data_IF_136949135531
#
_entry.id   IF_136949135531
#
_cell.length_a   1.000
_cell.length_b   1.000
_cell.length_c   1.000
_cell.angle_alpha   90.00
_cell.angle_beta   90.00
_cell.angle_gamma   90.00
#
_symmetry.space_group_name_H-M   'P 1'
#
loop_
_entity.id
_entity.type
_entity.pdbx_description
1 polymer ?
#
# COMPACT_ATOMS: atom_id res chain seq x y z
N UNK A 1 18.22 -14.19 10.49
CA UNK A 1 17.67 -12.85 10.83
C UNK A 1 17.54 -11.72 9.45
N UNK A 2 16.41 -10.54 9.67
CA UNK A 2 16.53 -9.89 8.23
C UNK A 2 17.76 -9.16 7.88
N UNK A 3 17.97 -8.85 6.56
CA UNK A 3 19.27 -8.62 6.18
C UNK A 3 19.10 -7.13 6.11
N UNK A 4 20.35 -5.93 6.21
CA UNK A 4 19.87 -4.73 5.94
C UNK A 4 18.77 -4.26 4.83
N UNK A 5 19.39 -5.18 3.86
CA UNK A 5 18.32 -4.55 2.77
C UNK A 5 16.96 -4.64 3.28
N UNK A 6 16.09 -5.90 3.72
CA UNK A 6 14.97 -6.36 3.76
C UNK A 6 14.60 -5.41 4.93
N UNK A 7 15.42 -4.68 6.04
CA UNK A 7 15.01 -4.03 6.87
C UNK A 7 14.84 -2.49 6.55
N UNK A 8 15.62 -2.24 5.67
CA UNK A 8 15.12 -0.85 5.07
C UNK A 8 13.77 -0.43 3.71
N UNK A 9 13.74 -2.01 3.25
CA UNK A 9 12.74 -2.21 2.41
C UNK A 9 11.71 -1.72 3.27
N UNK A 10 11.36 -2.41 4.59
CA UNK A 10 10.22 -2.74 5.22
C UNK A 10 10.31 -0.94 5.46
N UNK A 11 11.39 -0.35 6.26
CA UNK A 11 10.72 1.10 6.88
C UNK A 11 10.46 1.74 5.78
N UNK A 12 10.90 1.85 4.29
CA UNK A 12 10.39 2.54 3.30
C UNK A 12 9.21 2.15 3.19
N UNK A 13 8.24 1.26 3.07
CA UNK A 13 6.93 1.10 3.37
C UNK A 13 6.67 1.65 4.70
N UNK A 14 6.69 1.54 5.56
CA UNK A 14 6.56 1.93 7.20
C UNK A 14 6.63 4.05 6.59
N UNK A 15 7.31 4.44 6.08
CA UNK A 15 7.34 5.89 5.51
C UNK A 15 6.47 6.20 4.98
N UNK A 16 6.08 5.47 3.79
CA UNK A 16 5.21 5.68 2.65
C UNK A 16 3.69 5.52 3.59
N UNK A 17 3.62 4.28 4.17
CA UNK A 17 1.69 4.40 4.91
C UNK A 17 2.22 6.07 5.95
N UNK A 18 3.46 6.50 6.33
CA UNK A 18 3.03 7.89 6.76
C UNK A 18 2.53 8.83 6.05
N UNK A 19 3.29 8.60 4.87
CA UNK A 19 3.13 9.90 4.11
C UNK A 19 1.39 9.96 3.45
N UNK A 20 1.00 8.57 3.35
CA UNK A 20 -0.44 8.31 3.30
C UNK A 20 -1.55 8.75 3.86
N UNK A 21 -0.89 8.25 5.17
CA UNK A 21 -1.41 9.00 6.46
C UNK A 21 -2.22 10.31 6.46
N UNK A 22 -0.91 11.18 5.76
CA UNK A 22 -0.75 12.43 6.80
C UNK A 22 -1.44 12.75 5.12
N UNK A 23 -1.36 12.31 4.24
CA UNK A 23 -2.18 12.98 2.66
C UNK A 23 -3.69 12.84 2.90
N UNK A 24 -3.77 11.39 3.36
CA UNK A 24 -5.24 11.19 3.55
C UNK A 24 -6.12 12.28 4.68
N UNK A 25 -5.37 12.54 6.23
CA UNK A 25 -5.83 13.59 6.75
C UNK A 25 -6.29 15.20 6.42
N UNK A 26 -5.07 15.74 5.63
CA UNK A 26 -4.81 16.79 4.90
C UNK A 26 -6.09 17.38 3.72
N UNK A 27 -6.26 15.85 2.78
CA UNK A 27 -6.91 15.96 1.58
C UNK A 27 -6.28 16.39 0.68
N UNK A 28 -4.57 16.03 0.57
CA UNK A 28 -3.62 16.04 -0.68
C UNK A 28 -3.97 14.84 -1.33
N UNK A 29 -3.97 15.26 -2.90
CA UNK A 29 -4.66 14.34 -3.75
C UNK A 29 -3.30 14.42 -4.69
N UNK A 30 -2.36 13.50 -3.98
CA UNK A 30 -0.82 13.53 -5.08
C UNK A 30 -1.36 11.65 -5.41
N UNK A 31 -1.26 11.54 -6.77
CA UNK A 31 -1.47 10.06 -7.13
C UNK A 31 -0.78 9.10 -6.85
N UNK A 32 0.55 9.41 -5.77
CA UNK A 32 1.33 8.70 -5.30
C UNK A 32 0.76 7.81 -3.81
N UNK A 33 0.25 8.90 -2.74
CA UNK A 33 0.47 9.22 -1.98
C UNK A 33 -1.72 8.95 -1.61
N UNK A 34 -2.30 9.36 -2.70
CA UNK A 34 -4.14 9.74 -2.31
C UNK A 34 -4.36 8.16 -3.79
N UNK A 35 -4.58 6.91 -2.87
CA UNK A 35 -5.52 6.14 -4.26
C UNK A 35 -6.53 6.79 -4.66
N UNK A 36 -7.12 6.43 -5.71
CA UNK A 36 -7.99 6.57 -6.52
C UNK A 36 -8.40 8.28 -6.32
N UNK A 37 -7.08 9.28 -6.27
CA UNK A 37 -7.41 10.24 -6.00
C UNK A 37 -8.35 11.55 -6.81
N UNK A 38 -8.47 11.44 -7.88
CA UNK A 38 -9.40 12.26 -8.70
C UNK A 38 -11.05 11.47 -8.60
N UNK A 39 -11.44 10.68 -8.43
CA UNK A 39 -12.68 10.28 -7.53
C UNK A 39 -13.51 10.75 -6.81
N UNK A 40 -14.88 11.21 -6.54
CA UNK A 40 -15.24 11.64 -5.66
C UNK A 40 -15.58 10.82 -4.27
N UNK A 41 -14.78 11.43 -3.22
CA UNK A 41 -15.04 10.68 -1.79
C UNK A 41 -15.83 12.00 -0.32
N UNK A 42 -16.29 11.28 0.42
CA UNK A 42 -16.41 12.00 1.57
C UNK A 42 -15.24 12.32 2.45
N UNK A 43 -15.46 13.48 2.74
CA UNK A 43 -13.93 14.01 2.94
C UNK A 43 -13.74 12.81 4.84
N UNK A 44 -14.75 12.49 5.86
CA UNK A 44 -14.68 11.72 6.39
C UNK A 44 -14.21 10.75 6.50
N UNK A 45 -14.35 9.91 4.92
CA UNK A 45 -14.02 8.36 4.69
C UNK A 45 -12.31 8.37 4.55
N UNK A 46 -11.72 9.82 4.24
CA UNK A 46 -10.31 9.90 4.13
C UNK A 46 -10.07 9.87 5.53
N UNK A 47 -10.47 10.74 6.41
CA UNK A 47 -9.94 10.65 7.99
C UNK A 47 -9.99 9.18 8.38
N UNK A 48 -10.73 8.45 7.85
CA UNK A 48 -11.04 6.95 8.31
C UNK A 48 -9.59 6.35 7.87
N UNK A 49 -9.90 6.60 6.75
CA UNK A 49 -8.14 5.60 5.74
C UNK A 49 -7.07 5.90 6.45
N UNK A 50 -7.06 7.38 6.86
CA UNK A 50 -5.70 7.92 7.66
C UNK A 50 -5.19 7.31 8.70
N UNK A 51 -6.02 6.79 9.20
CA UNK A 51 -6.02 6.28 10.87
C UNK A 51 -6.08 4.73 10.43
N UNK A 52 -6.48 4.02 9.74
CA UNK A 52 -6.83 2.46 8.97
C UNK A 52 -5.29 2.19 8.63
N UNK A 53 -4.50 3.17 8.00
CA UNK A 53 -2.93 2.61 7.31
C UNK A 53 -2.33 3.34 8.42
N UNK A 54 -2.27 3.60 9.58
CA UNK A 54 -1.66 3.43 10.94
C UNK A 54 -1.15 1.98 10.93
N UNK A 55 -2.22 1.05 10.56
CA UNK A 55 -1.82 -0.30 10.68
C UNK A 55 -0.88 -0.73 10.47
N UNK A 56 -0.67 -0.62 8.88
CA UNK A 56 0.31 -0.64 8.20
C UNK A 56 1.50 0.30 8.65
N UNK A 57 2.15 1.27 9.10
CA UNK A 57 3.23 2.01 9.62
C UNK A 57 3.68 0.74 10.91
N UNK A 58 2.57 0.80 11.75
CA UNK A 58 2.87 -0.23 12.98
C UNK A 58 3.19 -1.76 12.41
N UNK A 59 2.89 -2.69 11.38
CA UNK A 59 3.19 -3.34 10.76
C UNK A 59 4.38 -3.99 10.30
N UNK A 60 4.73 -2.76 9.36
CA UNK A 60 6.36 -2.67 8.81
C UNK A 60 6.91 -2.14 9.30
N UNK A 61 6.87 -1.49 10.20
CA UNK A 61 8.13 -1.26 11.49
C UNK A 61 8.33 -2.43 12.35
N UNK A 62 7.09 -3.00 12.44
CA UNK A 62 7.75 -4.32 13.03
C UNK A 62 8.24 -5.71 12.16
N UNK A 63 7.99 -5.49 11.05
CA UNK A 63 8.59 -6.56 9.95
C UNK A 63 10.12 -5.91 9.72
N UNK A 64 10.48 -4.65 10.00
CA UNK A 64 11.83 -4.28 10.10
C UNK A 64 12.95 -4.66 10.62
N UNK A 65 12.24 -4.83 12.42
CA UNK A 65 13.03 -5.78 13.30
C UNK A 65 12.79 -7.35 13.40
N UNK A 66 11.64 -7.85 12.97
CA UNK A 66 11.15 -9.06 14.06
C UNK A 66 11.08 -9.89 12.44
N UNK A 67 12.02 -10.77 12.00
CA UNK A 67 11.22 -11.31 10.87
C UNK A 67 10.08 -11.91 10.56
N UNK A 68 9.54 -13.15 11.67
CA UNK A 68 8.54 -13.43 12.33
C UNK A 68 7.27 -12.54 11.64
N UNK A 69 7.62 -11.55 11.95
CA UNK A 69 6.65 -10.66 11.31
C UNK A 69 6.60 -10.48 9.57
N UNK A 70 7.94 -10.70 9.08
CA UNK A 70 7.74 -10.37 8.10
C UNK A 70 6.99 -10.81 7.01
N UNK A 71 6.56 -11.97 6.53
CA UNK A 71 5.67 -12.81 5.97
C UNK A 71 4.39 -12.16 6.84
N UNK A 72 3.40 -11.71 7.57
CA UNK A 72 2.40 -11.07 7.40
C UNK A 72 2.30 -10.00 7.04
N UNK A 73 3.36 -9.52 7.10
CA UNK A 73 3.28 -8.10 6.58
C UNK A 73 3.42 -7.82 4.73
N UNK A 74 4.00 -8.96 4.34
CA UNK A 74 3.98 -9.22 2.53
C UNK A 74 2.51 -9.73 2.50
N UNK A 75 1.90 -10.46 3.25
CA UNK A 75 0.94 -10.84 2.70
C UNK A 75 -0.29 -10.46 2.93
N UNK A 76 -0.65 -9.35 4.01
CA UNK A 76 -1.69 -8.60 4.26
C UNK A 76 -1.53 -7.24 3.07
N UNK A 77 -0.44 -7.14 2.84
CA UNK A 77 0.14 -5.80 1.53
C UNK A 77 -0.26 -7.04 0.32
N UNK A 78 -0.39 -7.88 0.16
CA UNK A 78 -0.34 -8.68 -1.02
C UNK A 78 -2.01 -8.43 -0.97
N UNK A 79 -2.82 -8.84 -0.41
CA UNK A 79 -4.15 -8.69 0.03
C UNK A 79 -4.72 -7.55 -0.45
N UNK A 80 -4.07 -6.26 0.21
CA UNK A 80 -3.93 -4.87 -0.63
C UNK A 80 -4.45 -5.04 -2.09
N UNK A 81 -3.31 -5.65 -2.47
CA UNK A 81 -3.44 -5.61 -4.15
C UNK A 81 -4.32 -6.39 -4.69
N UNK A 82 -4.57 -7.38 -4.22
CA UNK A 82 -6.44 -7.68 -4.66
C UNK A 82 -7.21 -7.48 -4.44
N UNK A 83 -7.25 -6.53 -3.37
CA UNK A 83 -8.42 -5.43 -3.10
C UNK A 83 -8.40 -4.27 -3.77
N UNK A 84 -7.02 -3.54 -4.55
CA UNK A 84 -7.37 -2.47 -4.94
C UNK A 84 -7.75 -2.91 -6.71
N UNK A 85 -7.09 -4.42 -6.73
CA UNK A 85 -7.50 -4.96 -8.36
C UNK A 85 -9.44 -5.08 -8.39
N UNK A 86 -9.44 -6.08 -7.48
CA UNK A 86 -11.25 -6.15 -7.25
C UNK A 86 -11.56 -4.30 -7.37
N UNK A 87 -11.05 -3.03 -6.42
CA UNK A 87 -12.15 -2.13 -7.23
C UNK A 87 -11.61 -1.47 -8.38
N UNK A 88 -10.81 -1.57 -9.09
CA UNK A 88 -10.62 -1.33 -10.38
C UNK A 88 -11.51 -1.57 -11.29
N UNK A 89 -11.63 -2.96 -11.24
CA UNK A 89 -12.74 -3.71 -11.73
C UNK A 89 -14.19 -3.54 -11.46
N UNK A 90 -14.31 -2.74 -10.43
CA UNK A 90 -15.49 -2.62 -9.90
C UNK A 90 -16.60 -2.18 -10.61
N UNK A 91 -17.67 -2.31 -10.70
CA UNK A 91 -19.25 -0.88 -11.00
C UNK A 91 -19.08 -0.42 -10.01
N UNK A 92 -19.02 -0.30 -8.86
CA UNK A 92 -18.99 1.11 -7.90
C UNK A 92 -17.95 2.06 -8.24
N UNK A 93 -16.89 1.78 -8.46
CA UNK A 93 -16.09 2.25 -9.06
C UNK A 93 -16.20 3.53 -10.90
N UNK A 94 -16.87 2.41 -11.27
CA UNK A 94 -17.62 2.71 -12.50
C UNK A 94 -18.26 3.71 -12.41
N UNK A 95 -18.86 3.83 -11.33
CA UNK A 95 -20.46 4.53 -11.32
C UNK A 95 -19.72 6.05 -10.64
N UNK A 96 -18.61 6.24 -10.10
CA UNK A 96 -18.18 7.56 -10.16
C UNK A 96 -17.26 8.05 -10.81
N UNK A 97 -16.43 7.58 -11.78
CA UNK A 97 -15.83 8.33 -12.94
C UNK A 97 -16.50 9.02 -13.50
N UNK A 98 -15.95 9.88 -14.32
CA UNK A 98 -16.30 10.88 -14.95
C UNK A 98 -16.34 10.35 -16.43
N UNK A 99 -17.39 10.84 -17.24
CA UNK A 99 -17.21 10.02 -18.68
C UNK A 99 -15.80 10.27 -19.63
N UNK A 100 -15.28 8.97 -19.47
CA UNK A 100 -14.18 9.13 -20.24
C UNK A 100 -12.60 9.39 -19.25
N UNK A 101 -13.24 8.81 -18.75
CA UNK A 101 -11.50 9.46 -17.18
C UNK A 101 -10.87 8.12 -17.52
N UNK A 102 -9.61 8.22 -17.59
CA UNK A 102 -9.00 6.67 -17.57
C UNK A 102 -8.65 6.36 -16.39
N UNK A 103 -8.48 4.85 -16.26
CA UNK A 103 -8.32 4.09 -15.15
C UNK A 103 -7.26 3.64 -14.93
N UNK A 104 -5.80 3.79 -16.38
CA UNK A 104 -4.66 3.23 -15.92
C UNK A 104 -4.32 3.79 -14.91
N UNK A 105 -4.21 5.01 -14.29
CA UNK A 105 -2.90 5.29 -13.49
C UNK A 105 -3.71 4.61 -11.72
N UNK A 106 -5.11 4.18 -11.77
CA UNK A 106 -5.18 3.30 -10.48
C UNK A 106 -4.57 2.10 -10.67
N UNK A 107 -4.47 1.73 -12.00
CA UNK A 107 -3.36 0.23 -12.77
C UNK A 107 -2.32 0.38 -12.32
N UNK A 108 -1.38 1.42 -12.18
CA UNK A 108 -0.48 1.71 -12.50
C UNK A 108 0.07 1.76 -11.34
N UNK A 109 -0.72 2.42 -9.71
CA UNK A 109 -0.90 2.50 -8.40
C UNK A 109 -0.89 0.79 -7.59
N UNK A 110 -2.00 0.27 -8.22
CA UNK A 110 -1.96 -0.97 -7.78
C UNK A 110 -0.70 -1.92 -8.39
N UNK A 111 0.10 -1.83 -9.76
CA UNK A 111 1.01 -2.60 -10.13
C UNK A 111 2.43 -2.36 -9.04
N UNK A 112 2.36 -1.04 -9.09
CA UNK A 112 3.57 -0.52 -7.98
C UNK A 112 3.95 -1.45 -6.46
N UNK A 113 2.26 -1.15 -6.12
CA UNK A 113 2.50 -2.23 -4.81
C UNK A 113 2.81 -3.71 -5.20
N UNK A 114 2.18 -4.07 -6.15
CA UNK A 114 2.08 -5.53 -6.47
C UNK A 114 3.58 -6.03 -6.53
N UNK A 115 4.56 -4.93 -7.52
CA UNK A 115 6.04 -4.67 -7.71
C UNK A 115 6.72 -4.92 -6.48
N UNK A 116 6.23 -4.01 -5.25
CA UNK A 116 6.76 -3.51 -3.97
C UNK A 116 6.66 -5.12 -3.05
N UNK A 117 5.17 -5.95 -3.41
CA UNK A 117 4.97 -7.14 -2.93
C UNK A 117 6.31 -8.00 -3.17
N UNK A 118 6.44 -8.27 -4.17
CA UNK A 118 7.08 -9.17 -5.28
C UNK A 118 8.78 -8.90 -4.66
N UNK A 119 9.23 -7.62 -4.92
CA UNK A 119 10.55 -7.46 -3.75
C UNK A 119 10.48 -7.90 -2.52
N UNK A 120 9.56 -7.51 -1.92
CA UNK A 120 9.63 -7.98 -0.26
C UNK A 120 9.44 -9.16 0.07
N UNK A 121 8.84 -9.96 -1.06
CA UNK A 121 9.20 -11.42 -1.17
C UNK A 121 9.98 -12.43 -1.25
N UNK A 122 10.71 -11.57 -2.46
CA UNK A 122 12.30 -11.89 -2.95
C UNK A 122 13.41 -11.81 -1.82
N UNK A 123 12.84 -11.01 -1.26
CA UNK A 123 14.29 -10.35 -0.26
C UNK A 123 14.20 -11.34 0.94
N UNK A 124 12.90 -11.52 1.27
CA UNK A 124 12.02 -12.40 2.63
C UNK A 124 12.97 -14.30 2.34
N UNK A 125 12.45 -14.69 0.75
CA UNK A 125 12.92 -15.53 0.88
C UNK A 125 14.74 -15.27 1.02
N UNK A 126 14.95 -14.56 -0.04
CA UNK A 126 16.85 -15.10 -0.06
C UNK A 126 17.35 -14.71 1.54
N UNK A 127 16.63 -13.94 2.36
CA UNK A 127 17.60 -14.21 3.94
C UNK A 127 17.02 -15.38 4.50
N UNK A 128 16.03 -15.72 4.13
CA UNK A 128 15.79 -17.70 4.96
C UNK A 128 16.83 -18.14 4.57
N UNK A 129 17.07 -18.24 2.99
CA UNK A 129 18.52 -19.17 2.97
C UNK A 129 19.35 -19.03 3.14
N UNK A 130 20.16 -17.33 4.02
CA UNK A 130 21.42 -16.98 3.95
C UNK A 130 21.11 -17.42 5.49
N UNK A 131 20.37 -17.85 6.09
CA UNK A 131 20.05 -17.88 7.75
C UNK A 131 20.70 -19.22 8.40
#
# INVERSE_FOLDING_TARGET
MNSKITRYAFLAGSAYFVCMAIAHFFGIKLPILFVYYDTPFYAYQDKIISFAVCAYVGLFYSASKHRDVALTAIVVLALTVIGLGAVNVSSALSSVLTAGQPTMPYWLQTGAIASYVAVLLVLYVKDGKNS
#
